data_IF_759572070140
#
_entry.id   IF_759572070140
#
_cell.length_a   1.000
_cell.length_b   1.000
_cell.length_c   1.000
_cell.angle_alpha   90.00
_cell.angle_beta   90.00
_cell.angle_gamma   90.00
#
_symmetry.space_group_name_H-M   'P 1'
#
loop_
_entity.id
_entity.type
_entity.pdbx_description
1 polymer ?
#
# COMPACT_ATOMS: atom_id res chain seq x y z
N UNK A 1 32.60 5.73 20.11
CA UNK A 1 31.25 5.41 18.74
C UNK A 1 31.01 4.06 19.14
N UNK A 2 30.18 3.71 19.41
CA UNK A 2 29.98 1.79 19.64
C UNK A 2 29.15 2.36 18.15
N UNK A 3 29.54 0.85 17.49
CA UNK A 3 28.93 0.56 16.36
C UNK A 3 27.78 -0.17 16.91
N UNK A 4 26.66 0.37 16.80
CA UNK A 4 25.52 0.02 17.39
C UNK A 4 24.87 -0.54 15.96
N UNK A 5 25.14 -1.75 14.96
CA UNK A 5 24.89 -2.63 14.26
C UNK A 5 23.49 -3.51 15.12
N UNK A 6 22.49 -3.00 15.42
CA UNK A 6 21.43 -4.07 15.40
C UNK A 6 21.37 -5.14 14.68
N UNK A 7 21.84 -6.21 14.63
CA UNK A 7 21.54 -7.42 13.88
C UNK A 7 20.01 -7.51 14.05
N UNK A 8 19.99 -6.92 13.00
CA UNK A 8 17.95 -7.09 12.21
C UNK A 8 18.18 -9.15 12.23
N UNK A 9 17.12 -9.45 13.11
CA UNK A 9 17.11 -10.83 12.56
C UNK A 9 16.79 -11.35 11.49
N UNK A 10 17.00 -12.34 10.43
CA UNK A 10 16.68 -13.09 9.45
C UNK A 10 15.36 -13.37 9.51
N UNK A 11 14.44 -12.79 8.19
CA UNK A 11 12.95 -13.26 8.46
C UNK A 11 12.70 -13.35 7.36
N UNK A 12 11.50 -14.23 6.39
CA UNK A 12 10.83 -14.49 5.80
C UNK A 12 10.32 -13.48 5.13
N UNK A 13 10.23 -12.83 3.74
CA UNK A 13 9.31 -11.82 3.31
C UNK A 13 8.38 -12.55 2.18
N UNK A 14 7.39 -12.45 1.78
CA UNK A 14 6.31 -13.11 0.85
C UNK A 14 5.73 -12.04 -0.12
N UNK A 15 6.12 -12.12 -1.46
CA UNK A 15 5.28 -11.49 -2.15
C UNK A 15 3.80 -12.65 -2.62
N UNK A 16 3.32 -12.22 -2.10
CA UNK A 16 1.75 -13.14 -2.23
C UNK A 16 0.93 -12.62 -3.30
N UNK A 17 0.54 -13.09 -4.53
CA UNK A 17 0.27 -13.17 -5.90
C UNK A 17 -1.12 -13.32 -5.45
N UNK A 18 -2.15 -12.35 -5.98
CA UNK A 18 -3.80 -13.21 -5.64
C UNK A 18 -5.02 -12.61 -6.44
N UNK A 19 -5.63 -12.95 -7.02
CA UNK A 19 -6.75 -12.84 -7.86
C UNK A 19 -7.36 -11.34 -7.66
N UNK A 20 -6.89 -10.73 -8.63
CA UNK A 20 -7.80 -9.27 -8.19
C UNK A 20 -9.23 -8.88 -9.07
N UNK A 21 -9.74 -8.94 -8.27
CA UNK A 21 -11.90 -9.01 -8.47
C UNK A 21 -12.55 -7.48 -8.73
N UNK A 22 -11.67 -7.29 -9.82
CA UNK A 22 -11.87 -5.74 -10.49
C UNK A 22 -13.37 -4.81 -9.95
N UNK A 23 -13.38 -4.14 -9.56
CA UNK A 23 -14.68 -3.20 -9.45
C UNK A 23 -15.28 -2.47 -10.74
N UNK A 24 -14.68 -2.44 -11.64
CA UNK A 24 -15.42 -1.57 -12.94
C UNK A 24 -16.54 -1.64 -13.35
N UNK A 25 -17.00 -3.34 -12.96
CA UNK A 25 -18.43 -3.80 -13.97
C UNK A 25 -19.31 -3.38 -12.46
N UNK A 26 -19.19 -3.03 -11.27
CA UNK A 26 -20.20 -2.42 -10.85
C UNK A 26 -21.12 -1.20 -10.43
N UNK A 27 -22.31 -1.60 -10.50
CA UNK A 27 -23.04 -0.68 -10.58
C UNK A 27 -23.40 0.58 -9.83
N UNK A 28 -22.99 0.04 -8.91
CA UNK A 28 -22.46 1.61 -7.72
C UNK A 28 -21.71 1.33 -6.83
N UNK A 29 -21.36 2.37 -5.86
CA UNK A 29 -20.84 2.75 -4.47
C UNK A 29 -20.49 0.84 -3.55
N UNK A 30 -22.03 0.37 -3.36
CA UNK A 30 -22.45 -0.11 -2.63
C UNK A 30 -22.13 -1.83 -3.34
N UNK A 31 -22.02 -1.83 -4.13
CA UNK A 31 -21.97 -3.14 -5.05
C UNK A 31 -19.97 -2.98 -4.80
N UNK A 32 -19.07 -1.86 -5.35
CA UNK A 32 -17.70 -2.32 -5.34
C UNK A 32 -17.55 -2.35 -4.24
N UNK A 33 -17.69 -1.81 -2.92
CA UNK A 33 -17.63 -2.05 -1.20
C UNK A 33 -17.53 -3.40 -1.35
N UNK A 34 -18.79 -4.20 -1.37
CA UNK A 34 -19.31 -5.59 -1.36
C UNK A 34 -17.72 -6.22 -2.11
N UNK A 35 -17.66 -6.02 -3.16
CA UNK A 35 -17.00 -6.78 -3.81
C UNK A 35 -15.21 -7.05 -3.32
N UNK A 36 -15.24 -5.50 -2.51
CA UNK A 36 -13.64 -5.10 -2.15
C UNK A 36 -13.48 -6.25 -0.65
N UNK A 37 -14.58 -5.76 0.41
CA UNK A 37 -14.82 -6.39 1.58
C UNK A 37 -14.52 -8.32 0.90
N UNK A 38 -15.45 -9.04 0.14
CA UNK A 38 -15.17 -10.34 -0.17
C UNK A 38 -13.85 -11.06 -0.86
N UNK A 39 -13.11 -9.73 -1.34
CA UNK A 39 -11.85 -9.98 -1.68
C UNK A 39 -10.61 -10.37 -0.63
N UNK A 40 -10.84 -9.01 0.21
CA UNK A 40 -10.50 -8.87 2.38
C UNK A 40 -10.38 -10.79 2.43
N UNK A 41 -11.94 -10.82 2.70
CA UNK A 41 -12.17 -12.55 3.05
C UNK A 41 -11.84 -13.25 2.64
N UNK A 42 -11.40 -13.43 0.94
CA UNK A 42 -10.81 -14.15 0.28
C UNK A 42 -8.89 -14.28 0.72
N UNK A 43 -8.64 -13.15 0.89
CA UNK A 43 -7.25 -12.46 1.18
C UNK A 43 -6.65 -13.62 2.81
N UNK A 44 -7.84 -13.14 3.78
CA UNK A 44 -7.12 -13.42 4.70
C UNK A 44 -6.99 -15.18 5.04
N UNK A 45 -7.55 -16.38 4.61
CA UNK A 45 -7.25 -17.98 3.82
C UNK A 45 -6.27 -18.12 3.61
N UNK A 46 -5.92 -17.18 2.38
CA UNK A 46 -4.53 -17.30 1.81
C UNK A 46 -3.19 -17.05 2.70
N UNK A 47 -3.62 -15.93 3.33
CA UNK A 47 -2.60 -15.42 4.03
C UNK A 47 -2.38 -16.43 5.18
N UNK A 48 -3.14 -16.97 5.33
CA UNK A 48 -3.17 -17.82 6.80
C UNK A 48 -2.07 -19.57 6.19
N UNK A 49 -2.97 -19.35 5.09
CA UNK A 49 -1.98 -20.94 4.12
C UNK A 49 -1.13 -20.56 4.04
N UNK A 50 -0.75 -19.70 3.25
CA UNK A 50 0.89 -19.20 2.92
C UNK A 50 1.69 -19.26 4.11
N UNK A 51 1.50 -18.51 5.40
CA UNK A 51 2.80 -18.74 6.78
C UNK A 51 2.34 -19.79 6.74
N UNK A 52 1.16 -20.58 6.96
CA UNK A 52 1.64 -22.30 7.34
C UNK A 52 3.01 -22.95 6.46
N UNK A 53 2.92 -22.59 5.28
CA UNK A 53 3.66 -23.71 4.44
C UNK A 53 4.99 -22.83 4.38
N UNK A 54 5.14 -21.26 4.51
CA UNK A 54 6.81 -20.89 5.00
C UNK A 54 7.18 -20.80 5.76
N UNK A 55 6.18 -20.95 7.04
CA UNK A 55 7.11 -20.54 8.47
C UNK A 55 6.95 -19.78 9.23
N UNK A 56 6.81 -19.82 10.27
CA UNK A 56 6.36 -18.51 11.57
C UNK A 56 7.53 -17.26 11.55
N UNK A 57 8.60 -17.32 10.79
CA UNK A 57 9.46 -16.33 10.53
C UNK A 57 8.94 -15.79 8.77
N UNK A 58 7.72 -15.95 8.84
CA UNK A 58 7.51 -15.11 7.94
C UNK A 58 6.90 -13.66 8.49
N UNK A 59 7.48 -12.67 8.26
CA UNK A 59 7.61 -11.10 9.12
C UNK A 59 6.49 -9.86 7.95
N UNK A 60 6.72 -10.42 7.08
CA UNK A 60 6.61 -9.22 5.56
C UNK A 60 5.58 -9.94 4.81
N UNK A 61 4.21 -9.84 4.58
CA UNK A 61 3.89 -9.79 3.25
C UNK A 61 3.15 -8.70 2.32
N UNK A 62 3.70 -8.79 0.95
CA UNK A 62 3.61 -7.79 -0.22
C UNK A 62 2.16 -8.29 -0.56
N UNK A 63 1.13 -7.81 -1.33
CA UNK A 63 0.18 -7.78 -2.11
C UNK A 63 0.54 -6.65 -3.46
N UNK A 64 -0.44 -8.12 -4.48
CA UNK A 64 0.37 -7.05 -5.98
C UNK A 64 -1.00 -5.45 -5.35
N UNK A 65 -0.11 -4.64 -6.86
CA UNK A 65 -0.75 -3.43 -7.50
C UNK A 65 -2.39 -3.63 -7.76
N UNK A 66 -3.12 -2.70 -7.01
CA UNK A 66 -4.45 -2.97 -6.87
C UNK A 66 -5.38 -4.26 -7.38
N UNK A 67 -4.95 -4.76 -5.91
CA UNK A 67 -5.24 -6.07 -5.50
C UNK A 67 -6.81 -5.61 -4.91
N UNK A 68 -7.29 -4.85 -4.98
CA UNK A 68 -8.72 -4.67 -4.21
C UNK A 68 -9.83 -4.29 -5.45
N UNK A 69 -9.17 -3.56 -6.44
CA UNK A 69 -10.23 -2.37 -6.90
C UNK A 69 -10.03 -2.75 -8.81
N UNK A 70 -8.84 -3.08 -9.29
CA UNK A 70 -8.09 -3.14 -10.10
C UNK A 70 -8.06 -1.89 -10.68
N UNK A 71 -7.73 -1.26 -11.55
CA UNK A 71 -7.74 0.20 -12.33
C UNK A 71 -8.84 0.84 -13.35
N UNK A 72 -8.40 2.02 -13.38
CA UNK A 72 -10.09 2.93 -13.83
C UNK A 72 -9.81 3.00 -15.64
N UNK A 73 -10.63 1.93 -16.40
CA UNK A 73 -10.89 1.50 -17.53
C UNK A 73 -11.32 2.90 -17.69
N UNK A 74 -10.70 4.20 -18.44
CA UNK A 74 -11.55 5.27 -19.10
C UNK A 74 -13.07 5.73 -17.79
N UNK A 75 -12.92 5.23 -16.81
CA UNK A 75 -13.52 6.22 -15.81
C UNK A 75 -12.97 7.45 -15.40
N UNK A 76 -14.21 8.49 -14.97
CA UNK A 76 -13.18 9.52 -14.89
C UNK A 76 -13.04 9.56 -13.25
N UNK A 77 -12.02 10.86 -12.86
CA UNK A 77 -11.83 11.19 -11.49
C UNK A 77 -12.88 10.77 -10.69
N UNK A 78 -13.61 11.64 -10.92
CA UNK A 78 -14.85 11.77 -10.04
C UNK A 78 -15.92 10.15 -9.92
N UNK A 79 -16.16 9.25 -10.75
CA UNK A 79 -16.60 8.12 -10.83
C UNK A 79 -15.61 6.94 -10.25
N UNK A 80 -14.22 7.12 -10.06
CA UNK A 80 -13.49 6.09 -9.63
C UNK A 80 -13.40 6.45 -8.06
N UNK A 81 -13.18 8.02 -8.13
CA UNK A 81 -13.13 8.45 -6.63
C UNK A 81 -14.14 7.90 -5.63
N UNK A 82 -15.43 7.75 -6.31
CA UNK A 82 -16.72 7.23 -5.52
C UNK A 82 -16.91 5.93 -5.80
N UNK A 83 -16.49 5.34 -6.52
CA UNK A 83 -16.77 3.72 -6.16
C UNK A 83 -15.72 3.15 -5.65
N UNK A 84 -14.40 3.29 -5.98
CA UNK A 84 -13.18 2.22 -6.08
C UNK A 84 -12.30 2.86 -4.53
N UNK A 85 -12.03 3.88 -4.53
CA UNK A 85 -11.51 4.52 -3.54
C UNK A 85 -11.24 4.52 -2.13
N UNK A 86 -10.44 3.59 -1.49
CA UNK A 86 -10.94 3.84 -0.04
C UNK A 86 -10.39 5.01 1.13
N UNK A 87 -11.30 4.93 1.90
CA UNK A 87 -11.13 6.36 2.87
C UNK A 87 -10.15 5.99 3.90
N UNK A 88 -8.79 7.00 4.21
CA UNK A 88 -7.59 6.59 5.02
C UNK A 88 -8.32 6.08 6.17
N UNK A 89 -9.25 6.06 7.22
CA UNK A 89 -9.67 5.59 8.06
C UNK A 89 -10.76 4.40 8.04
N UNK A 90 -11.15 3.52 6.62
CA UNK A 90 -11.76 3.14 5.94
C UNK A 90 -11.58 1.47 6.76
N UNK A 91 -13.16 0.94 6.62
CA UNK A 91 -13.73 -0.30 7.16
C UNK A 91 -12.35 -1.45 6.55
N UNK A 92 -12.12 -1.35 5.24
CA UNK A 92 -11.18 -1.71 4.12
C UNK A 92 -9.67 -1.90 4.73
N UNK A 93 -9.31 -1.02 5.48
CA UNK A 93 -7.99 -0.95 6.19
C UNK A 93 -8.06 -1.26 7.12
N UNK A 94 -8.97 -1.28 8.02
CA UNK A 94 -9.85 -2.00 9.82
C UNK A 94 -9.57 -3.24 9.37
N UNK A 95 -9.64 -3.58 8.43
CA UNK A 95 -10.44 -5.05 7.89
C UNK A 95 -9.10 -5.51 7.41
N UNK A 96 -7.84 -5.02 6.80
CA UNK A 96 -6.38 -5.87 6.62
C UNK A 96 -6.22 -5.66 7.66
N UNK A 97 -6.06 -4.89 8.96
CA UNK A 97 -4.96 -4.54 10.39
C UNK A 97 -5.60 -5.10 10.74
N UNK A 98 -6.44 -6.11 10.78
CA UNK A 98 -7.31 -7.60 11.90
C UNK A 98 -6.12 -8.62 11.03
N UNK A 99 -6.25 -8.63 9.61
CA UNK A 99 -5.54 -9.73 9.45
C UNK A 99 -3.86 -9.73 9.64
N UNK A 100 -3.44 -8.46 9.78
CA UNK A 100 -2.24 -7.78 9.83
C UNK A 100 -1.83 -8.21 11.34
N UNK A 101 -2.78 -8.14 12.03
CA UNK A 101 -2.59 -8.36 14.14
C UNK A 101 -3.13 -9.97 14.16
N UNK A 102 -3.99 -10.36 13.59
CA UNK A 102 -4.02 -11.86 13.64
C UNK A 102 -2.74 -12.84 13.34
N UNK A 103 -2.18 -12.27 12.32
CA UNK A 103 -0.95 -12.70 12.24
C UNK A 103 0.47 -12.51 12.54
N UNK A 104 0.46 -11.62 13.60
CA UNK A 104 1.51 -10.87 13.77
C UNK A 104 2.90 -10.69 12.80
N UNK A 105 1.92 -10.01 11.56
CA UNK A 105 2.77 -9.73 10.11
C UNK A 105 2.96 -8.08 10.01
N UNK A 106 3.59 -7.61 9.22
CA UNK A 106 3.56 -6.39 8.37
C UNK A 106 2.55 -6.71 6.70
N UNK A 107 1.76 -5.87 7.10
CA UNK A 107 0.91 -6.30 5.40
C UNK A 107 1.21 -5.19 4.42
N UNK A 108 1.98 -5.40 3.15
CA UNK A 108 2.13 -4.34 2.53
C UNK A 108 1.19 -4.15 1.34
N UNK A 109 0.87 -3.65 0.85
CA UNK A 109 -0.42 -3.24 -0.32
C UNK A 109 -0.76 -1.64 -0.77
N UNK A 110 -1.26 -2.08 -1.72
CA UNK A 110 -1.47 -0.56 -3.16
C UNK A 110 -2.92 -0.79 -3.45
N UNK A 111 -3.65 0.78 -3.07
CA UNK A 111 -5.34 0.89 -3.29
C UNK A 111 -4.86 2.53 -3.74
N UNK A 112 -6.06 2.72 -4.48
CA UNK A 112 -6.47 4.03 -4.53
C UNK A 112 -7.21 4.77 -3.18
N UNK A 113 -6.75 6.20 -2.93
CA UNK A 113 -6.90 6.65 -1.53
C UNK A 113 -7.52 7.83 -1.35
N UNK A 114 -8.67 8.04 -0.98
CA UNK A 114 -9.24 9.63 -0.57
C UNK A 114 -8.91 10.06 0.29
N UNK A 115 -8.36 11.22 -0.14
CA UNK A 115 -7.71 12.34 1.04
C UNK A 115 -8.40 13.73 1.28
N UNK A 116 -9.05 14.02 2.71
CA UNK A 116 -10.12 14.87 3.36
C UNK A 116 -9.05 15.94 3.00
N UNK A 117 -7.93 16.40 2.89
CA UNK A 117 -7.06 17.25 2.58
C UNK A 117 -7.19 17.61 0.65
N UNK A 118 -7.93 16.58 0.17
CA UNK A 118 -7.26 16.97 -1.31
C UNK A 118 -9.37 16.50 -1.86
N UNK A 119 -9.76 17.38 -1.67
CA UNK A 119 -11.37 17.11 -2.02
C UNK A 119 -11.41 17.03 -3.18
N UNK A 120 -12.24 15.84 -4.21
CA UNK A 120 -12.13 15.96 -5.71
C UNK A 120 -11.02 15.25 -6.54
N UNK A 121 -9.50 14.66 -5.56
CA UNK A 121 -8.73 13.94 -6.14
C UNK A 121 -8.74 12.94 -5.33
N UNK A 122 -7.90 11.99 -5.60
CA UNK A 122 -7.50 10.46 -5.24
C UNK A 122 -5.95 10.18 -5.17
N UNK A 123 -5.14 9.33 -4.34
CA UNK A 123 -3.96 9.12 -5.07
C UNK A 123 -3.83 7.76 -4.84
N UNK A 124 -2.97 7.23 -5.67
CA UNK A 124 -2.59 5.79 -5.66
C UNK A 124 -1.34 5.90 -4.73
N UNK A 125 -2.01 4.63 -3.82
CA UNK A 125 -0.83 4.68 -2.07
C UNK A 125 -0.79 3.11 -1.84
N UNK A 126 0.67 3.20 -2.02
CA UNK A 126 1.58 2.48 -1.47
C UNK A 126 1.27 2.41 0.61
N UNK A 127 0.68 1.08 0.83
CA UNK A 127 0.77 1.14 2.45
C UNK A 127 1.60 -0.09 3.03
N UNK A 128 2.01 -0.03 4.37
CA UNK A 128 2.40 -0.67 4.90
C UNK A 128 1.11 -0.38 6.71
N UNK A 129 1.06 -1.55 6.71
CA UNK A 129 0.06 -2.17 7.96
C UNK A 129 1.33 -3.00 8.51
N UNK A 130 1.11 -2.38 10.21
CA UNK A 130 2.24 -2.94 11.27
C UNK A 130 1.52 -4.34 12.04
N UNK A 131 2.03 -4.94 12.58
CA UNK A 131 1.52 -6.41 13.71
C UNK A 131 0.58 -5.80 14.56
N UNK A 132 0.44 -4.39 14.76
CA UNK A 132 -0.60 -3.89 15.62
C UNK A 132 -1.92 -3.37 15.05
N UNK A 133 -1.87 -3.63 13.89
CA UNK A 133 -3.26 -3.48 12.73
C UNK A 133 -2.81 -1.56 12.54
N UNK A 134 -1.66 -1.46 12.64
CA UNK A 134 -1.93 0.22 12.21
C UNK A 134 -1.21 0.41 10.94
N UNK A 135 -1.35 1.64 10.41
CA UNK A 135 -0.78 1.86 9.04
C UNK A 135 0.45 2.62 9.31
N UNK A 136 1.41 2.23 8.77
CA UNK A 136 2.89 2.97 9.43
C UNK A 136 3.61 3.44 8.34
N UNK A 137 3.45 3.19 7.31
CA UNK A 137 3.51 3.69 6.07
C UNK A 137 2.63 4.37 5.19
N UNK A 138 2.42 5.61 4.87
CA UNK A 138 1.58 5.61 3.24
C UNK A 138 2.42 6.34 2.29
N UNK A 139 2.88 5.57 1.27
CA UNK A 139 3.61 6.51 0.14
C UNK A 139 2.88 6.55 -1.35
N UNK A 140 2.61 7.84 -1.42
CA UNK A 140 1.69 8.52 -2.75
C UNK A 140 2.36 8.14 -4.05
N UNK A 141 2.25 7.68 -5.10
CA UNK A 141 2.67 7.36 -6.24
C UNK A 141 3.11 8.61 -6.30
N UNK A 142 4.06 9.40 -7.03
CA UNK A 142 4.84 10.46 -7.53
C UNK A 142 4.41 10.70 -8.85
N UNK A 143 4.96 9.40 -9.73
CA UNK A 143 4.93 9.60 -11.03
C UNK A 143 3.90 8.66 -11.56
N UNK A 144 2.64 9.48 -12.34
CA UNK A 144 1.43 8.70 -12.86
C UNK A 144 1.09 9.47 -14.00
N UNK A 145 1.04 8.50 -15.05
CA UNK A 145 0.27 8.98 -16.40
C UNK A 145 -1.15 9.58 -16.20
N UNK A 146 -1.84 9.04 -15.15
CA UNK A 146 -3.62 8.62 -15.43
C UNK A 146 -3.86 9.16 -14.17
N UNK A 147 -3.18 8.47 -13.09
CA UNK A 147 -3.91 8.81 -11.81
C UNK A 147 -3.47 10.43 -11.15
N UNK A 148 -3.88 10.92 -10.45
CA UNK A 148 -3.52 12.29 -9.81
C UNK A 148 -2.21 11.88 -8.48
N UNK A 149 -1.35 12.80 -8.44
CA UNK A 149 0.10 12.62 -8.07
C UNK A 149 0.37 13.91 -7.33
N UNK A 150 1.05 13.69 -5.36
CA UNK A 150 1.48 15.42 -4.99
C UNK A 150 1.54 16.12 -5.70
N UNK A 151 2.40 15.71 -7.08
CA UNK A 151 2.76 17.00 -8.03
C UNK A 151 2.08 17.77 -8.55
N UNK A 152 0.53 16.93 -8.67
CA UNK A 152 -0.33 18.22 -9.00
C UNK A 152 -0.99 19.28 -8.16
N UNK A 153 -0.42 18.52 -6.94
CA UNK A 153 -1.38 20.07 -5.70
C UNK A 153 -0.04 20.02 -4.86
N UNK A 154 0.90 20.07 -5.58
CA UNK A 154 2.53 19.99 -4.50
C UNK A 154 2.76 21.07 -3.69
N UNK A 155 2.42 22.66 -3.62
CA UNK A 155 2.56 23.26 -2.18
C UNK A 155 1.20 22.73 -1.16
N UNK A 156 0.46 22.62 -1.48
CA UNK A 156 -0.23 22.08 -0.39
C UNK A 156 -0.06 20.60 0.22
N UNK A 157 0.25 19.77 -0.67
CA UNK A 157 0.56 18.65 -0.18
C UNK A 157 2.25 18.54 0.94
N UNK A 158 3.07 19.32 0.36
CA UNK A 158 4.25 19.70 1.18
C UNK A 158 3.30 20.44 2.60
N UNK A 159 2.35 21.63 2.83
CA UNK A 159 1.51 22.26 3.93
C UNK A 159 1.32 21.39 4.36
N UNK A 160 0.42 20.13 4.21
CA UNK A 160 -0.01 19.04 4.84
C UNK A 160 0.43 18.31 5.33
N UNK A 161 2.51 17.61 4.75
CA UNK A 161 2.64 16.23 4.94
C UNK A 161 4.29 16.62 5.18
N UNK A 162 4.37 17.44 4.45
CA UNK A 162 5.84 17.81 4.35
C UNK A 162 7.09 16.72 3.49
N UNK A 163 8.14 17.15 3.59
CA UNK A 163 8.96 16.03 2.45
C UNK A 163 9.40 14.95 3.33
N UNK A 164 8.47 14.24 4.22
CA UNK A 164 8.70 13.21 5.07
C UNK A 164 7.46 12.90 4.48
N UNK A 165 6.28 13.39 3.81
CA UNK A 165 5.36 12.36 3.29
C UNK A 165 5.48 12.22 2.04
N UNK A 166 6.41 12.69 0.68
CA UNK A 166 6.48 13.00 -0.35
C UNK A 166 7.92 11.41 -0.55
N UNK A 167 8.84 11.36 0.59
CA UNK A 167 9.76 10.13 0.80
C UNK A 167 9.99 9.51 2.09
N UNK A 168 8.48 8.89 2.46
CA UNK A 168 8.37 8.26 3.84
C UNK A 168 8.68 7.19 3.86
N UNK A 169 9.63 7.27 5.44
CA UNK A 169 10.36 5.58 5.44
C UNK A 169 9.86 5.23 6.87
N UNK A 170 9.24 3.93 6.83
CA UNK A 170 9.00 3.39 8.15
C UNK A 170 9.91 2.72 9.05
N UNK A 171 10.15 3.58 9.73
CA UNK A 171 11.20 2.47 10.79
C UNK A 171 10.40 1.24 11.41
N UNK A 172 10.58 -0.10 11.54
CA UNK A 172 10.37 -0.79 12.32
C UNK A 172 11.10 -1.67 13.10
N UNK A 173 10.38 -2.75 13.75
CA UNK A 173 11.64 -4.01 14.30
C UNK A 173 11.71 -4.88 12.84
N UNK A 174 11.68 -4.82 11.50
CA UNK A 174 12.13 -6.22 10.58
C UNK A 174 13.06 -4.95 10.00
N UNK A 175 13.25 -3.44 10.10
CA UNK A 175 14.19 -2.48 9.56
C UNK A 175 13.63 -1.17 8.80
N UNK A 176 13.86 -0.78 8.17
CA UNK A 176 13.60 0.68 7.89
C UNK A 176 12.93 0.50 6.06
N UNK A 177 11.60 0.18 6.45
CA UNK A 177 10.89 -0.26 5.14
C UNK A 177 10.19 0.86 4.10
N UNK A 178 10.39 0.87 3.01
CA UNK A 178 9.34 1.88 2.42
C UNK A 178 9.04 1.45 0.75
N UNK A 179 8.24 2.06 0.18
CA UNK A 179 7.78 1.54 -0.98
C UNK A 179 7.65 2.32 -2.52
N UNK A 180 7.95 1.49 -3.22
CA UNK A 180 7.59 2.36 -4.67
C UNK A 180 6.27 1.73 -5.52
N UNK A 181 5.64 2.44 -6.67
CA UNK A 181 4.46 2.31 -6.83
C UNK A 181 4.77 2.27 -8.38
N UNK A 182 4.24 1.01 -8.64
CA UNK A 182 4.15 1.06 -10.59
C UNK A 182 5.50 1.43 -11.04
N UNK A 183 5.85 1.94 -12.37
CA UNK A 183 6.58 1.93 -13.36
C UNK A 183 7.93 3.08 -12.59
N UNK A 184 7.72 3.42 -11.53
CA UNK A 184 8.46 3.80 -10.63
C UNK A 184 9.47 3.31 -10.03
N UNK A 185 10.09 2.20 -10.13
CA UNK A 185 10.85 1.49 -10.07
C UNK A 185 11.96 1.57 -11.37
N UNK A 186 11.24 1.96 -12.22
CA UNK A 186 12.23 2.11 -13.70
C UNK A 186 13.19 3.80 -13.68
N UNK A 187 12.53 4.52 -12.29
CA UNK A 187 13.37 6.02 -11.68
C UNK A 187 14.04 5.52 -10.76
N UNK A 188 15.28 5.69 -10.93
CA UNK A 188 16.10 5.26 -10.32
C UNK A 188 16.29 6.81 -8.86
N UNK A 189 15.72 7.92 -9.19
CA UNK A 189 15.81 8.36 -8.46
C UNK A 189 14.97 8.55 -7.50
N UNK A 190 13.98 8.11 -7.03
CA UNK A 190 12.59 7.85 -6.34
C UNK A 190 13.43 6.54 -5.54
N UNK A 191 13.86 5.72 -5.31
CA UNK A 191 15.01 4.53 -4.78
C UNK A 191 15.59 4.95 -4.01
N UNK A 192 16.48 5.85 -4.91
CA UNK A 192 17.83 6.97 -4.44
C UNK A 192 17.44 7.58 -3.47
N UNK A 193 15.79 8.64 -3.70
CA UNK A 193 15.87 9.61 -2.47
C UNK A 193 14.98 8.75 -1.04
N UNK A 194 14.89 7.47 -1.61
CA UNK A 194 13.94 6.61 -0.19
C UNK A 194 15.33 6.03 0.81
N UNK A 195 16.51 5.81 -0.06
CA UNK A 195 17.55 5.09 0.39
C UNK A 195 18.33 5.92 1.79
N UNK A 196 18.85 7.13 0.89
CA UNK A 196 18.82 8.74 1.28
C UNK A 196 18.43 8.95 2.68
N UNK A 197 16.90 8.84 2.51
CA UNK A 197 16.14 8.89 3.90
C UNK A 197 16.18 7.71 4.83
N UNK A 198 17.14 7.31 4.67
CA UNK A 198 17.46 5.83 5.09
C UNK A 198 16.63 4.46 5.10
N UNK A 199 15.67 4.26 4.16
CA UNK A 199 15.50 2.72 3.46
C UNK A 199 16.49 2.49 3.27
N UNK A 200 16.18 0.52 4.22
CA UNK A 200 17.15 -0.46 4.76
C UNK A 200 16.56 -1.98 3.15
N UNK A 201 14.73 -1.62 3.08
CA UNK A 201 14.11 -2.43 2.70
C UNK A 201 13.04 -1.51 1.39
N UNK A 202 12.69 -1.53 0.30
CA UNK A 202 12.45 -0.94 -0.67
C UNK A 202 11.45 -2.78 -1.45
N UNK A 203 9.90 -2.33 -0.99
CA UNK A 203 8.85 -3.11 -1.98
C UNK A 203 8.20 -2.25 -3.14
N UNK A 204 7.86 -3.12 -4.04
CA UNK A 204 7.43 -2.50 -5.41
C UNK A 204 5.70 -3.19 -5.26
N UNK A 205 5.04 -2.66 -6.02
CA UNK A 205 3.41 -3.18 -6.53
C UNK A 205 3.74 -2.82 -7.66
N UNK A 206 3.50 -4.01 -8.34
CA UNK A 206 3.34 -4.34 -9.96
C UNK A 206 2.42 -4.85 -10.33
N UNK A 207 1.56 -4.48 -11.46
CA UNK A 207 0.29 -5.41 -11.92
C UNK A 207 1.26 -5.95 -13.02
N UNK A 208 0.83 -6.84 -13.51
CA UNK A 208 1.15 -7.55 -14.84
C UNK A 208 -0.04 -8.03 -15.69
N UNK A 209 -0.35 -7.50 -17.03
CA UNK A 209 -1.37 -7.84 -17.67
C UNK A 209 -1.52 -9.32 -18.01
#
# INVERSE_FOLDING_TARGET
MADNTDNLDSFRALALQVTCHAVNQARDRTEARSLIQNSIHRLAPQIAASIAFIGSDCRLIVLPEYFLTGFPMGESLTAWAEKACLEMAGAEYEALGKIAQKHQIFLAGNAYELDPNFVGLYFQTNFIIDPSGSIVLRYRRLNSLFAPTPHDVWDKYLDCYGLEGVFPVAKTEIGNLAALASEEILYPEVARCLVMRGAEIEYGSFCRD
#
